data_IF_150131473144
#
_entry.id   IF_150131473144
#
_cell.length_a   1.000
_cell.length_b   1.000
_cell.length_c   1.000
_cell.angle_alpha   90.00
_cell.angle_beta   90.00
_cell.angle_gamma   90.00
#
_symmetry.space_group_name_H-M   'P 1'
#
loop_
_entity.id
_entity.type
_entity.pdbx_description
1 polymer ?
#
# COMPACT_ATOMS: atom_id res chain seq x y z
N UNK A 1 50.16 -47.64 12.80
CA UNK A 1 49.46 -48.89 12.23
C UNK A 1 48.63 -48.08 11.09
N UNK A 2 49.05 -48.18 9.77
CA UNK A 2 48.39 -47.56 8.83
C UNK A 2 47.23 -48.78 8.21
N UNK A 3 45.81 -47.98 8.10
CA UNK A 3 44.61 -48.71 7.34
C UNK A 3 43.91 -47.90 6.35
N UNK A 4 44.35 -48.80 4.91
CA UNK A 4 44.03 -47.79 3.60
C UNK A 4 43.07 -49.19 3.08
N UNK A 5 42.31 -49.18 2.59
CA UNK A 5 41.82 -49.94 1.15
C UNK A 5 40.40 -49.47 1.14
N UNK A 6 40.37 -48.94 -0.06
CA UNK A 6 39.97 -48.81 -1.30
C UNK A 6 38.79 -49.92 -1.52
N UNK A 7 37.63 -49.08 -2.40
CA UNK A 7 37.14 -49.09 -3.96
C UNK A 7 36.56 -50.47 -3.70
N UNK A 8 34.57 -50.66 -4.15
CA UNK A 8 33.92 -51.01 -4.73
C UNK A 8 32.83 -51.05 -5.38
N UNK A 9 33.21 -50.31 -7.20
CA UNK A 9 31.87 -50.50 -7.36
C UNK A 9 31.93 -51.41 -8.29
N UNK A 10 30.82 -52.30 -9.27
CA UNK A 10 30.48 -53.22 -10.68
C UNK A 10 29.76 -51.93 -11.65
N UNK A 11 30.97 -51.90 -12.32
CA UNK A 11 30.29 -51.67 -14.28
C UNK A 11 29.25 -53.18 -14.92
N UNK A 12 28.44 -52.61 -15.47
CA UNK A 12 28.42 -53.81 -16.89
C UNK A 12 27.85 -52.91 -17.67
N UNK A 13 28.62 -52.83 -19.07
CA UNK A 13 28.45 -52.93 -20.54
C UNK A 13 26.95 -53.12 -21.05
N UNK A 14 26.41 -52.95 -21.50
CA UNK A 14 25.84 -52.67 -23.13
C UNK A 14 25.11 -53.99 -23.48
N UNK A 15 24.11 -53.84 -24.36
CA UNK A 15 23.45 -54.09 -25.53
C UNK A 15 22.51 -53.30 -26.43
N UNK A 16 22.10 -52.82 -27.21
CA UNK A 16 21.22 -52.34 -28.31
C UNK A 16 19.99 -53.54 -28.71
N UNK A 17 18.82 -52.83 -28.70
CA UNK A 17 17.95 -53.21 -29.62
C UNK A 17 16.55 -52.27 -29.94
N UNK A 18 16.20 -52.20 -30.73
CA UNK A 18 15.41 -50.99 -31.19
C UNK A 18 13.91 -51.19 -30.52
N UNK A 19 12.81 -50.65 -30.30
CA UNK A 19 11.17 -50.55 -30.30
C UNK A 19 10.41 -49.42 -30.02
N UNK A 20 10.30 -48.55 -30.90
CA UNK A 20 8.94 -47.84 -31.13
C UNK A 20 8.14 -48.78 -30.28
N UNK A 21 7.31 -47.44 -29.21
CA UNK A 21 5.40 -47.36 -29.13
C UNK A 21 5.72 -46.21 -28.04
N UNK A 22 4.58 -44.93 -28.43
CA UNK A 22 4.88 -43.91 -27.49
C UNK A 22 3.98 -43.86 -26.08
N UNK A 23 4.21 -43.39 -25.13
CA UNK A 23 3.25 -42.53 -24.42
C UNK A 23 3.54 -41.76 -23.57
N UNK A 24 2.72 -40.59 -23.93
CA UNK A 24 2.59 -39.43 -23.15
C UNK A 24 2.02 -39.14 -21.85
N UNK A 25 3.71 -37.95 -21.56
CA UNK A 25 3.44 -37.71 -20.30
C UNK A 25 4.02 -35.95 -19.90
N UNK A 26 2.85 -35.14 -20.74
CA UNK A 26 3.16 -33.80 -20.16
C UNK A 26 3.11 -33.38 -19.09
N UNK A 27 4.37 -33.29 -18.47
CA UNK A 27 4.68 -32.48 -17.70
C UNK A 27 4.49 -30.98 -18.16
N UNK A 28 3.41 -30.25 -17.61
CA UNK A 28 3.02 -28.84 -17.72
C UNK A 28 3.72 -28.22 -16.93
N UNK A 29 4.75 -27.65 -16.56
CA UNK A 29 5.30 -26.51 -15.98
C UNK A 29 5.17 -25.48 -17.12
N UNK A 30 4.11 -24.73 -16.23
CA UNK A 30 3.39 -23.31 -16.66
C UNK A 30 4.67 -22.39 -16.25
N UNK A 31 4.89 -22.57 -16.63
CA UNK A 31 5.82 -21.06 -16.60
C UNK A 31 4.88 -19.89 -17.28
N UNK A 32 4.48 -19.35 -16.17
CA UNK A 32 3.63 -18.02 -16.05
C UNK A 32 5.17 -17.00 -16.77
N UNK A 33 5.03 -16.49 -18.29
CA UNK A 33 6.02 -15.61 -18.45
C UNK A 33 5.37 -14.28 -18.44
N UNK A 34 5.47 -13.53 -17.90
CA UNK A 34 5.37 -12.07 -17.72
C UNK A 34 5.50 -11.75 -19.00
N UNK A 35 4.50 -11.07 -20.02
CA UNK A 35 4.98 -10.54 -21.14
C UNK A 35 4.88 -9.03 -20.43
N UNK A 36 5.86 -8.40 -20.36
CA UNK A 36 5.59 -6.84 -19.75
C UNK A 36 5.14 -6.61 -21.37
N UNK A 37 3.86 -5.92 -21.27
CA UNK A 37 2.57 -5.38 -22.24
C UNK A 37 4.07 -3.75 -21.80
N UNK A 38 4.96 -3.24 -22.63
CA UNK A 38 5.10 -1.87 -23.29
C UNK A 38 4.22 -2.05 -24.31
N UNK A 39 3.40 -1.00 -23.38
CA UNK A 39 1.89 -0.19 -24.59
C UNK A 39 2.54 0.79 -24.67
N UNK A 40 3.47 0.77 -25.96
CA UNK A 40 3.85 2.32 -26.44
C UNK A 40 2.46 2.82 -27.32
N UNK A 41 1.68 2.85 -26.76
CA UNK A 41 0.51 4.11 -27.46
C UNK A 41 1.16 5.01 -28.24
N UNK A 42 1.45 5.36 -29.35
CA UNK A 42 1.61 6.57 -30.02
C UNK A 42 0.53 7.25 -29.64
N UNK A 43 0.82 8.02 -28.15
CA UNK A 43 -0.24 9.54 -28.28
C UNK A 43 0.37 10.83 -29.08
N UNK A 44 -0.29 11.70 -30.05
CA UNK A 44 -0.10 12.61 -31.02
C UNK A 44 0.61 13.34 -29.37
N UNK A 45 1.74 14.16 -29.59
CA UNK A 45 2.18 14.93 -28.86
C UNK A 45 1.70 16.07 -29.19
N UNK A 46 -0.02 16.27 -27.98
CA UNK A 46 -0.44 17.80 -27.85
C UNK A 46 0.66 18.59 -27.39
N UNK A 47 0.99 19.93 -27.72
CA UNK A 47 2.18 20.94 -27.20
C UNK A 47 1.76 21.06 -25.77
N UNK A 48 2.60 21.13 -24.79
CA UNK A 48 2.55 21.16 -23.16
C UNK A 48 2.32 22.90 -22.74
N UNK A 49 1.46 22.96 -23.14
CA UNK A 49 0.88 24.11 -22.07
C UNK A 49 0.98 23.83 -20.62
N UNK A 50 2.19 24.99 -20.17
CA UNK A 50 2.48 24.86 -18.51
C UNK A 50 0.79 25.80 -18.07
N UNK A 51 -0.18 24.43 -17.45
CA UNK A 51 -0.96 24.69 -16.41
C UNK A 51 -0.68 24.94 -15.53
N UNK A 52 -0.79 25.93 -14.96
CA UNK A 52 -0.21 26.42 -13.82
C UNK A 52 -0.56 25.50 -12.26
N UNK A 53 -0.24 24.67 -11.88
CA UNK A 53 -0.51 24.10 -10.58
C UNK A 53 -1.51 25.04 -9.86
N UNK A 54 -2.79 24.72 -9.87
CA UNK A 54 -3.56 25.78 -8.61
C UNK A 54 -3.63 24.32 -7.88
N UNK A 55 -2.63 25.03 -6.66
CA UNK A 55 -3.27 24.40 -5.66
C UNK A 55 -4.41 24.81 -4.73
N UNK A 56 -5.39 24.05 -4.63
CA UNK A 56 -6.62 24.44 -4.27
C UNK A 56 -6.17 25.16 -2.49
N UNK A 57 -5.50 26.14 -2.16
CA UNK A 57 -5.93 26.43 -0.70
C UNK A 57 -6.38 27.38 -0.77
N UNK A 58 -7.58 26.81 0.08
CA UNK A 58 -8.76 28.03 0.72
C UNK A 58 -8.36 28.50 1.83
N UNK A 59 -7.62 30.11 1.54
CA UNK A 59 -7.19 31.23 2.66
C UNK A 59 -9.13 31.20 3.52
N UNK A 60 -9.32 31.27 4.53
CA UNK A 60 -9.68 31.90 5.91
C UNK A 60 -9.30 33.23 5.78
N UNK A 61 -10.01 33.97 5.43
CA UNK A 61 -9.47 35.47 5.36
C UNK A 61 -9.74 36.11 6.83
N UNK A 62 -10.24 35.48 7.62
CA UNK A 62 -10.73 36.08 9.28
C UNK A 62 -9.95 35.95 10.54
N UNK A 63 -8.76 35.22 10.01
CA UNK A 63 -7.94 35.09 11.16
C UNK A 63 -6.34 35.96 11.26
N UNK A 64 -6.55 36.83 11.62
CA UNK A 64 -5.50 37.76 11.35
C UNK A 64 -4.03 37.14 12.29
N UNK A 65 -4.34 35.69 12.26
CA UNK A 65 -2.49 35.26 12.47
C UNK A 65 -2.26 34.07 11.66
N UNK A 66 -0.96 35.11 10.76
CA UNK A 66 -0.41 34.34 9.82
C UNK A 66 -0.21 32.93 9.78
N UNK A 67 -0.84 31.94 10.14
CA UNK A 67 -0.18 30.29 10.90
C UNK A 67 -1.49 29.48 10.11
N UNK A 68 -0.52 28.73 8.71
CA UNK A 68 -1.21 27.73 7.81
C UNK A 68 -1.88 26.78 8.84
N UNK A 69 -3.33 26.55 9.45
CA UNK A 69 -3.81 25.77 10.14
C UNK A 69 -3.78 24.14 8.94
N UNK A 70 -3.52 23.46 9.05
CA UNK A 70 -4.08 21.78 8.52
C UNK A 70 -5.09 21.54 9.12
N UNK A 71 -6.27 21.92 8.75
CA UNK A 71 -8.34 21.33 9.39
C UNK A 71 -8.42 20.10 8.72
N UNK A 72 -8.05 19.01 9.93
CA UNK A 72 -8.59 18.02 9.19
C UNK A 72 -10.42 18.67 8.98
N UNK A 73 -10.99 18.63 7.74
CA UNK A 73 -12.49 18.88 7.81
C UNK A 73 -13.17 18.08 8.14
N UNK A 74 -13.78 18.55 9.19
CA UNK A 74 -15.00 18.12 9.99
C UNK A 74 -16.38 18.98 8.89
N UNK A 75 -16.74 18.22 7.61
CA UNK A 75 -17.93 18.42 7.08
C UNK A 75 -19.12 18.55 8.28
N UNK A 76 -19.76 19.10 9.01
CA UNK A 76 -20.98 18.93 9.78
C UNK A 76 -21.83 18.01 8.78
N UNK A 77 -22.67 17.03 8.91
CA UNK A 77 -23.78 16.40 7.76
C UNK A 77 -24.88 17.51 7.59
N UNK A 78 -24.85 17.48 6.43
CA UNK A 78 -25.79 18.23 5.65
C UNK A 78 -27.44 17.03 5.23
N UNK A 79 -28.36 17.15 6.66
CA UNK A 79 -29.54 16.16 6.63
C UNK A 79 -30.08 16.28 5.82
N UNK A 80 -30.44 15.12 4.70
CA UNK A 80 -31.25 14.98 3.44
C UNK A 80 -32.50 15.64 4.06
N UNK A 81 -32.78 16.70 2.59
CA UNK A 81 -34.10 17.25 3.10
C UNK A 81 -35.33 16.28 2.75
N UNK A 82 -36.28 16.48 4.14
CA UNK A 82 -37.46 15.40 3.65
C UNK A 82 -38.70 15.84 2.95
N UNK A 83 -39.04 14.62 2.05
CA UNK A 83 -40.22 14.33 1.19
C UNK A 83 -41.00 14.45 1.95
N UNK A 84 -41.76 15.41 1.87
CA UNK A 84 -43.24 15.15 2.45
C UNK A 84 -44.19 13.96 2.55
N UNK A 85 -44.74 13.65 3.80
CA UNK A 85 -45.39 12.74 3.75
C UNK A 85 -46.42 13.02 4.98
N UNK A 86 -47.52 13.45 4.70
CA UNK A 86 -48.86 13.84 5.90
C UNK A 86 -48.67 12.56 7.13
N UNK A 87 -48.86 12.80 8.33
CA UNK A 87 -50.27 12.45 8.94
C UNK A 87 -50.02 10.88 9.06
N UNK A 88 -49.49 10.25 10.61
CA UNK A 88 -49.84 9.95 12.02
C UNK A 88 -48.89 9.49 12.89
N UNK A 89 -49.85 10.56 14.32
CA UNK A 89 -49.30 10.52 15.34
C UNK A 89 -48.49 9.30 16.39
N UNK A 90 -47.70 10.19 17.01
CA UNK A 90 -46.93 10.00 18.26
C UNK A 90 -47.26 8.83 18.94
N UNK A 91 -45.35 8.41 19.12
CA UNK A 91 -45.52 8.01 20.92
C UNK A 91 -43.86 8.21 20.53
N UNK A 92 -43.66 8.21 22.38
CA UNK A 92 -42.54 8.92 23.31
C UNK A 92 -41.36 8.16 22.59
N UNK A 93 -39.88 8.97 22.24
CA UNK A 93 -38.73 8.92 22.54
C UNK A 93 -37.81 9.28 23.09
N UNK A 94 -37.53 9.45 24.49
CA UNK A 94 -35.89 9.67 25.34
C UNK A 94 -35.20 10.32 24.57
N UNK A 95 -34.32 11.93 23.99
CA UNK A 95 -33.47 11.92 23.20
C UNK A 95 -32.14 11.71 23.84
N UNK A 96 -31.64 10.80 23.28
CA UNK A 96 -29.42 10.31 23.97
C UNK A 96 -29.14 11.36 23.15
N UNK A 97 -28.58 12.23 24.15
CA UNK A 97 -27.49 13.60 22.94
C UNK A 97 -26.43 12.38 22.85
N UNK A 98 -26.22 12.27 21.71
CA UNK A 98 -24.80 11.30 21.25
C UNK A 98 -23.83 12.42 21.47
N UNK A 99 -22.44 12.17 22.37
CA UNK A 99 -21.86 12.62 22.11
C UNK A 99 -21.19 12.71 21.05
N UNK A 100 -20.57 13.49 20.52
CA UNK A 100 -19.15 13.33 19.39
C UNK A 100 -18.03 13.58 19.95
N UNK A 101 -18.12 11.88 20.41
CA UNK A 101 -16.74 11.77 20.94
C UNK A 101 -15.90 11.48 19.66
N UNK A 102 -14.85 12.52 19.77
CA UNK A 102 -13.76 11.70 18.18
C UNK A 102 -13.14 10.37 18.53
N UNK A 103 -13.85 9.16 18.08
CA UNK A 103 -13.01 8.27 17.97
C UNK A 103 -11.87 8.50 17.60
N UNK A 104 -10.73 8.36 18.77
CA UNK A 104 -9.70 8.34 18.86
C UNK A 104 -9.02 7.27 17.48
N UNK A 105 -8.17 8.02 16.38
CA UNK A 105 -7.73 7.05 15.07
C UNK A 105 -7.06 6.14 16.20
N UNK A 106 -7.88 4.54 15.74
CA UNK A 106 -6.90 3.25 16.71
C UNK A 106 -5.95 3.30 15.77
N UNK A 107 -4.62 4.45 16.75
CA UNK A 107 -3.19 3.79 16.17
C UNK A 107 -2.94 2.49 16.60
N UNK A 108 -3.98 1.45 16.19
CA UNK A 108 -3.66 0.08 16.60
C UNK A 108 -2.08 -0.39 16.22
N UNK A 109 -1.45 -1.44 16.96
CA UNK A 109 -0.48 -2.38 16.47
C UNK A 109 -0.92 -2.92 15.45
N UNK A 110 -0.79 -2.11 13.99
CA UNK A 110 -0.67 -3.14 12.97
C UNK A 110 0.36 -4.08 12.71
N UNK A 111 0.02 -5.45 12.60
CA UNK A 111 0.71 -6.44 11.89
C UNK A 111 0.02 -7.13 10.42
N UNK A 112 1.38 -7.49 9.94
CA UNK A 112 0.90 -8.98 8.71
C UNK A 112 -0.02 -9.82 9.26
N UNK A 113 -0.93 -10.47 8.30
CA UNK A 113 -1.14 -11.61 8.58
C UNK A 113 -0.23 -12.99 8.56
N UNK A 114 -0.39 -13.97 9.28
CA UNK A 114 0.29 -14.71 9.68
C UNK A 114 0.81 -15.59 8.16
N UNK A 115 -0.56 -15.96 7.07
CA UNK A 115 -0.24 -16.50 5.84
C UNK A 115 1.36 -15.94 5.12
N UNK A 116 1.63 -14.55 5.98
CA UNK A 116 2.75 -14.37 4.79
C UNK A 116 4.16 -15.35 5.32
N UNK A 117 4.04 -16.00 6.42
CA UNK A 117 5.02 -16.50 6.60
C UNK A 117 5.16 -18.00 4.88
N UNK A 118 4.15 -18.18 4.62
CA UNK A 118 4.55 -18.82 3.41
C UNK A 118 5.42 -18.05 2.26
N UNK A 119 5.51 -16.95 1.91
CA UNK A 119 6.32 -16.23 1.31
C UNK A 119 7.63 -15.65 1.41
N UNK A 120 8.04 -15.93 3.06
CA UNK A 120 9.15 -14.82 3.53
C UNK A 120 8.84 -15.08 5.20
N UNK A 121 9.95 -14.47 6.12
CA UNK A 121 10.09 -14.68 7.53
C UNK A 121 9.36 -13.01 7.66
N UNK A 122 8.37 -13.61 8.98
CA UNK A 122 7.72 -12.53 9.86
C UNK A 122 9.53 -11.58 11.31
N UNK A 123 8.63 -10.87 12.33
CA UNK A 123 9.25 -10.37 12.94
C UNK A 123 8.33 -10.87 14.15
N UNK A 124 8.79 -11.74 15.82
CA UNK A 124 8.03 -12.08 16.48
C UNK A 124 6.56 -11.28 16.56
N UNK A 125 6.77 -10.26 16.39
CA UNK A 125 6.00 -8.90 16.85
C UNK A 125 4.86 -8.89 15.46
N UNK A 126 5.35 -9.45 14.23
CA UNK A 126 4.46 -9.78 13.22
C UNK A 126 4.35 -7.63 12.44
N UNK A 127 5.33 -7.00 12.74
CA UNK A 127 5.52 -6.15 12.41
C UNK A 127 6.58 -6.18 11.29
N UNK A 128 7.34 -6.64 10.81
CA UNK A 128 8.39 -6.95 9.91
C UNK A 128 8.37 -8.36 9.34
N UNK A 129 8.46 -7.73 7.46
CA UNK A 129 7.95 -9.40 7.36
C UNK A 129 9.25 -8.89 6.08
N UNK A 130 9.92 -10.02 5.35
CA UNK A 130 11.16 -10.08 4.95
C UNK A 130 10.93 -11.36 3.80
N UNK A 131 10.44 -11.07 1.95
CA UNK A 131 10.10 -12.17 1.37
C UNK A 131 11.57 -12.84 0.82
N UNK A 132 11.39 -13.64 0.79
CA UNK A 132 12.67 -15.00 1.28
C UNK A 132 11.95 -15.93 -0.16
N UNK A 133 11.07 -16.07 -0.74
CA UNK A 133 10.44 -17.24 -1.45
C UNK A 133 10.03 -16.38 -2.81
N UNK A 134 10.05 -17.00 -3.63
CA UNK A 134 9.40 -16.60 -5.20
C UNK A 134 10.04 -15.77 -5.75
N UNK A 135 11.34 -15.72 -6.02
CA UNK A 135 12.28 -14.72 -6.86
C UNK A 135 11.88 -14.09 -8.28
N UNK A 136 11.10 -12.97 -7.95
CA UNK A 136 10.99 -12.12 -9.77
C UNK A 136 9.19 -12.93 -9.94
N UNK A 137 8.56 -13.45 -8.74
CA UNK A 137 7.15 -13.91 -8.77
C UNK A 137 6.47 -11.99 -7.86
N UNK A 138 5.22 -11.58 -8.18
CA UNK A 138 5.23 -11.07 -7.25
C UNK A 138 4.32 -11.18 -6.07
N UNK A 139 4.43 -11.21 -4.68
CA UNK A 139 3.93 -11.50 -3.53
C UNK A 139 2.53 -10.34 -3.01
N UNK A 140 1.79 -10.81 -2.36
CA UNK A 140 1.18 -9.86 -1.60
C UNK A 140 0.87 -10.00 -0.44
N UNK A 141 1.78 -9.11 0.50
CA UNK A 141 1.54 -8.95 1.96
C UNK A 141 0.30 -8.65 2.83
N UNK A 142 -0.56 -8.90 3.05
CA UNK A 142 -1.80 -8.06 3.60
C UNK A 142 -1.67 -8.08 5.27
N UNK A 143 -2.36 -6.32 5.86
CA UNK A 143 -2.62 -6.26 7.42
C UNK A 143 -3.45 -7.85 7.56
N UNK A 144 -3.08 -8.12 9.47
CA UNK A 144 -4.35 -8.84 9.91
C UNK A 144 -5.46 -8.51 10.12
N UNK A 145 -5.97 -7.22 9.32
CA UNK A 145 -7.24 -6.66 9.76
C UNK A 145 -7.89 -6.03 8.56
N UNK A 146 -9.32 -6.78 8.58
CA UNK A 146 -10.31 -6.60 7.41
C UNK A 146 -10.95 -5.34 7.97
N UNK A 147 -10.86 -4.22 7.21
CA UNK A 147 -11.71 -2.46 7.51
C UNK A 147 -12.93 -2.37 6.97
N UNK A 148 -13.90 -1.94 7.66
CA UNK A 148 -15.35 -1.78 7.02
C UNK A 148 -16.00 -0.61 7.09
N UNK A 149 -15.64 0.27 7.96
CA UNK A 149 -15.96 1.36 8.50
C UNK A 149 -15.00 2.24 9.12
N UNK A 150 -15.21 3.57 9.40
CA UNK A 150 -14.17 4.73 10.07
C UNK A 150 -12.80 4.75 9.32
N UNK A 151 -11.77 5.41 9.70
CA UNK A 151 -10.83 5.73 9.27
C UNK A 151 -9.20 5.41 10.04
N UNK A 152 -8.71 4.36 8.85
CA UNK A 152 -7.77 4.07 9.28
C UNK A 152 -6.25 4.10 9.15
N UNK A 153 -5.19 4.21 9.74
CA UNK A 153 -3.81 5.21 9.28
C UNK A 153 -2.50 4.22 9.17
N UNK A 154 -2.28 3.82 8.49
CA UNK A 154 -0.92 2.99 8.25
C UNK A 154 0.09 3.89 8.17
N UNK A 155 1.32 3.46 8.80
CA UNK A 155 2.76 3.88 8.61
C UNK A 155 3.81 2.54 8.03
N UNK A 156 4.63 2.58 7.26
CA UNK A 156 5.22 1.49 6.82
C UNK A 156 6.92 2.47 6.24
N UNK A 157 7.92 1.58 6.38
CA UNK A 157 9.20 1.85 5.70
C UNK A 157 9.55 0.53 4.50
N UNK A 158 10.57 0.41 3.70
CA UNK A 158 11.15 -0.51 3.40
C UNK A 158 11.99 -0.14 3.61
N UNK A 159 13.00 -1.40 4.23
CA UNK A 159 14.06 -1.21 5.45
C UNK A 159 15.19 -1.59 4.49
N UNK A 160 14.70 -2.67 3.87
CA UNK A 160 16.44 -3.19 2.88
C UNK A 160 15.72 -4.15 1.45
N UNK A 161 16.41 -4.35 1.00
CA UNK A 161 16.10 -5.01 -0.27
C UNK A 161 16.53 -4.38 -1.60
N UNK A 162 16.43 -4.87 -2.91
CA UNK A 162 15.84 -4.02 -3.92
C UNK A 162 14.47 -4.03 -4.19
N UNK A 163 13.99 -2.91 -4.35
CA UNK A 163 12.19 -2.29 -4.43
C UNK A 163 12.31 -2.61 -5.92
N UNK A 164 11.39 -3.58 -6.38
CA UNK A 164 11.08 -3.45 -7.71
C UNK A 164 9.66 -2.71 -8.22
N UNK A 165 10.12 -2.37 -9.68
CA UNK A 165 9.42 -0.99 -10.13
C UNK A 165 7.72 -1.67 -10.23
N UNK A 166 7.63 -3.16 -10.16
CA UNK A 166 6.35 -3.51 -9.57
C UNK A 166 5.76 -3.88 -8.10
N UNK A 167 6.76 -3.07 -7.26
CA UNK A 167 6.24 -3.01 -5.82
C UNK A 167 5.78 -1.87 -5.41
N UNK A 168 4.64 -1.83 -4.26
CA UNK A 168 3.65 -0.78 -4.33
C UNK A 168 3.12 -1.22 -3.02
N UNK A 169 2.04 -0.81 -2.03
CA UNK A 169 1.42 -0.48 -1.22
C UNK A 169 0.15 0.37 -1.33
N UNK A 170 -1.01 -0.31 -0.72
CA UNK A 170 -1.73 -0.04 -0.95
C UNK A 170 -3.31 -0.18 -0.31
N UNK A 171 -4.47 -0.35 -0.93
CA UNK A 171 -5.74 -0.84 0.10
C UNK A 171 -6.72 -1.90 -0.97
N UNK A 172 -6.53 -2.76 -0.53
CA UNK A 172 -7.30 -4.26 -1.54
C UNK A 172 -8.97 -4.30 -0.99
N UNK A 173 -9.98 -4.10 -1.89
CA UNK A 173 -10.93 -4.32 -1.88
C UNK A 173 -11.69 -5.85 -1.42
N UNK A 174 -11.70 -6.21 -0.31
CA UNK A 174 -11.97 -7.84 -0.11
C UNK A 174 -12.67 -8.18 1.43
N UNK A 175 -14.00 -8.86 1.57
CA UNK A 175 -14.26 -9.30 2.67
C UNK A 175 -13.06 -10.40 3.60
N UNK A 176 -12.27 -11.20 2.60
CA UNK A 176 -11.39 -11.85 3.19
C UNK A 176 -10.06 -11.83 3.37
N UNK A 177 -8.95 -12.54 4.05
CA UNK A 177 -8.09 -13.15 4.06
C UNK A 177 -7.84 -14.44 4.53
N UNK A 178 -6.61 -14.43 4.04
CA UNK A 178 -5.86 -13.80 2.78
C UNK A 178 -6.61 -13.77 1.21
N UNK A 179 -5.97 -12.68 0.87
CA UNK A 179 -6.55 -12.13 -0.24
C UNK A 179 -5.97 -12.97 -1.56
N UNK A 180 -6.90 -13.02 -2.43
CA UNK A 180 -7.09 -14.33 -3.88
C UNK A 180 -5.36 -13.71 -3.85
N UNK A 181 -4.32 -15.04 -4.51
CA UNK A 181 -3.35 -14.80 -4.68
C UNK A 181 -3.23 -14.45 -6.43
N UNK A 182 -4.06 -13.92 -7.53
CA UNK A 182 -3.81 -13.66 -8.32
C UNK A 182 -4.68 -12.04 -8.51
N UNK A 183 -3.12 -11.20 -8.20
CA UNK A 183 -3.11 -10.19 -7.81
C UNK A 183 -4.08 -9.00 -9.25
N UNK A 184 -3.44 -9.74 -10.20
CA UNK A 184 -4.56 -9.02 -11.20
C UNK A 184 -6.10 -8.88 -11.14
N UNK A 185 -6.58 -9.59 -10.75
CA UNK A 185 -7.96 -9.44 -10.22
C UNK A 185 -8.55 -8.74 -9.27
N UNK A 186 -7.62 -8.21 -8.28
CA UNK A 186 -7.95 -7.72 -6.88
C UNK A 186 -8.00 -6.43 -7.41
N UNK A 187 -9.54 -5.55 -7.05
CA UNK A 187 -9.57 -4.30 -7.14
C UNK A 187 -9.06 -3.53 -6.09
N UNK A 188 -8.46 -2.56 -6.26
CA UNK A 188 -7.57 -2.27 -5.50
C UNK A 188 -7.05 -0.39 -5.45
N UNK A 189 -6.60 0.79 -4.49
CA UNK A 189 -6.28 1.55 -4.53
C UNK A 189 -4.77 1.71 -4.18
N UNK A 190 -3.74 2.18 -5.31
CA UNK A 190 -2.38 1.35 -4.62
C UNK A 190 -1.32 2.60 -5.00
N UNK A 191 -0.06 2.84 -4.51
CA UNK A 191 0.59 3.93 -4.68
C UNK A 191 2.04 2.50 -5.35
N UNK A 192 2.34 2.63 -6.56
CA UNK A 192 3.57 2.25 -7.02
C UNK A 192 4.92 3.04 -6.89
N UNK A 193 5.57 2.18 -6.83
CA UNK A 193 7.38 2.58 -6.66
C UNK A 193 7.86 3.79 -7.32
N UNK A 194 6.87 4.76 -8.55
CA UNK A 194 7.61 5.64 -8.88
C UNK A 194 6.69 6.90 -8.14
N UNK A 195 5.79 6.64 -7.42
CA UNK A 195 5.12 7.41 -6.59
C UNK A 195 3.53 7.88 -7.58
N UNK A 196 3.29 7.25 -8.27
CA UNK A 196 2.06 7.23 -9.36
C UNK A 196 0.31 6.25 -8.67
N UNK A 197 -0.29 6.91 -8.34
CA UNK A 197 -1.49 7.01 -7.22
C UNK A 197 -2.39 5.88 -8.91
N UNK A 198 -2.59 4.51 -8.40
CA UNK A 198 -3.64 3.95 -9.26
C UNK A 198 -4.81 3.27 -8.78
N UNK A 199 -5.98 3.12 -9.52
CA UNK A 199 -6.82 2.23 -9.44
C UNK A 199 -6.59 0.73 -9.81
N UNK A 200 -7.00 -0.37 -9.20
CA UNK A 200 -7.71 -1.69 -10.33
C UNK A 200 -8.81 -1.39 -9.93
N UNK A 201 -9.18 -2.14 -10.89
CA UNK A 201 -10.77 -3.12 -11.08
C UNK A 201 -10.68 -3.76 -12.04
N UNK A 202 -11.02 -5.20 -11.58
CA UNK A 202 -11.03 -6.13 -11.97
C UNK A 202 -9.45 -6.22 -12.90
N UNK A 203 -9.21 -6.63 -14.57
CA UNK A 203 -7.82 -6.37 -14.67
C UNK A 203 -7.56 -4.87 -15.57
N UNK A 204 -8.30 -4.01 -15.29
CA UNK A 204 -8.00 -2.85 -15.73
C UNK A 204 -7.58 -2.06 -14.88
N UNK A 205 -6.30 -1.11 -14.99
CA UNK A 205 -5.40 -0.06 -14.23
C UNK A 205 -5.69 1.03 -14.74
N UNK A 206 -6.10 1.95 -13.77
CA UNK A 206 -5.94 3.25 -14.28
C UNK A 206 -5.42 4.27 -13.19
N UNK A 207 -4.71 5.24 -13.97
CA UNK A 207 -3.81 5.76 -13.60
C UNK A 207 -4.50 7.81 -12.51
N UNK A 208 -4.37 8.19 -11.47
CA UNK A 208 -5.03 8.73 -10.99
C UNK A 208 -4.34 9.96 -11.34
N UNK A 209 -4.95 11.87 -11.62
CA UNK A 209 -4.01 12.31 -12.02
C UNK A 209 -3.24 13.23 -10.48
N UNK A 210 -2.34 12.30 -9.79
CA UNK A 210 -2.10 12.72 -8.19
C UNK A 210 -1.15 11.94 -8.23
N UNK A 211 0.12 12.48 -7.83
CA UNK A 211 1.10 11.55 -7.14
C UNK A 211 1.94 12.71 -6.30
N UNK A 212 2.62 11.36 -5.57
CA UNK A 212 3.76 11.91 -4.54
C UNK A 212 5.55 11.45 -5.15
N UNK A 213 6.09 11.33 -3.32
CA UNK A 213 7.33 10.92 -3.76
C UNK A 213 7.68 9.63 -4.59
N UNK A 214 8.85 9.04 -5.45
CA UNK A 214 8.73 8.01 -5.30
C UNK A 214 8.95 6.90 -3.70
N UNK A 215 8.85 5.39 -4.31
CA UNK A 215 9.29 4.86 -2.67
C UNK A 215 10.47 3.99 -2.85
N UNK A 216 11.78 4.45 -2.29
CA UNK A 216 12.76 3.96 -1.80
C UNK A 216 13.13 4.09 -0.48
N UNK A 217 14.21 2.74 -0.30
CA UNK A 217 14.30 2.06 1.02
C UNK A 217 14.64 3.43 1.89
N UNK A 218 14.30 3.40 3.23
CA UNK A 218 14.83 4.32 4.25
C UNK A 218 13.43 5.22 4.45
N UNK A 219 12.92 5.32 3.40
CA UNK A 219 11.65 6.46 3.61
C UNK A 219 10.01 5.87 3.76
N UNK A 220 9.00 6.54 4.60
CA UNK A 220 7.89 6.14 5.06
C UNK A 220 7.21 6.27 4.23
N UNK A 221 5.91 5.84 4.08
CA UNK A 221 4.73 5.95 3.60
C UNK A 221 3.61 6.04 4.45
N UNK A 222 2.96 6.95 4.36
CA UNK A 222 2.20 7.32 5.39
C UNK A 222 0.40 6.91 4.45
N UNK A 223 0.00 6.35 4.81
CA UNK A 223 -1.91 5.64 4.25
C UNK A 223 -2.85 6.02 5.28
N UNK A 224 -3.39 6.99 5.04
CA UNK A 224 -4.81 7.27 5.56
C UNK A 224 -6.22 6.88 4.82
N UNK A 225 -7.20 5.92 5.31
CA UNK A 225 -8.22 5.56 4.34
C UNK A 225 -9.48 5.82 5.12
N UNK A 226 -9.99 6.58 5.38
CA UNK A 226 -11.23 6.67 5.07
C UNK A 226 -12.64 6.15 4.59
N UNK A 227 -12.95 4.73 5.35
CA UNK A 227 -13.50 4.09 4.75
C UNK A 227 -15.08 4.25 4.24
N UNK A 228 -15.66 5.39 4.72
CA UNK A 228 -17.23 6.27 4.94
C UNK A 228 -17.30 6.84 3.94
N UNK A 229 -16.11 7.98 3.80
CA UNK A 229 -16.29 8.92 2.69
C UNK A 229 -15.38 8.49 1.62
N UNK A 230 -14.87 7.05 1.53
CA UNK A 230 -14.40 6.72 0.30
C UNK A 230 -12.62 7.69 -0.39
N UNK A 231 -12.05 7.96 0.39
CA UNK A 231 -11.13 8.70 0.30
C UNK A 231 -9.84 7.99 1.10
N UNK A 232 -8.42 8.12 0.06
CA UNK A 232 -7.18 7.63 0.39
C UNK A 232 -6.00 8.51 0.43
N UNK A 233 -5.15 9.13 1.52
CA UNK A 233 -4.68 9.99 1.35
C UNK A 233 -3.38 8.73 1.55
N UNK A 234 -2.31 9.11 0.56
CA UNK A 234 -0.81 8.92 0.47
C UNK A 234 0.45 9.97 1.19
N UNK A 235 0.83 10.11 1.67
CA UNK A 235 2.19 10.62 2.14
C UNK A 235 3.44 9.96 1.98
N UNK A 236 4.33 10.54 2.04
CA UNK A 236 6.32 10.14 1.70
C UNK A 236 6.71 10.93 2.40
N UNK A 237 7.85 10.66 3.50
CA UNK A 237 8.31 11.01 4.33
C UNK A 237 9.77 10.30 4.29
N UNK A 238 10.56 11.10 4.22
CA UNK A 238 12.31 11.16 3.88
C UNK A 238 12.88 11.22 6.11
N UNK A 239 13.87 10.93 5.53
CA UNK A 239 14.68 10.55 7.11
C UNK A 239 15.14 12.07 6.83
N UNK A 240 15.85 12.60 7.89
CA UNK A 240 16.46 13.48 7.99
C UNK A 240 17.62 13.36 6.83
N UNK A 241 18.34 14.46 6.40
CA UNK A 241 19.48 14.41 5.15
C UNK A 241 20.42 14.12 6.66
N UNK A 242 21.30 13.01 6.18
CA UNK A 242 22.79 13.01 6.93
C UNK A 242 23.23 14.46 7.18
N UNK A 243 23.61 14.33 8.57
CA UNK A 243 24.14 15.48 8.92
C UNK A 243 25.46 15.84 8.41
N UNK A 244 26.12 16.55 7.25
CA UNK A 244 27.19 16.67 6.85
C UNK A 244 28.25 17.39 8.01
N UNK A 245 29.30 16.38 8.60
CA UNK A 245 29.97 16.76 9.36
C UNK A 245 31.02 17.81 8.90
N UNK A 246 30.88 18.43 7.98
CA UNK A 246 31.63 19.62 7.25
C UNK A 246 31.37 20.67 8.76
N UNK A 247 32.08 21.12 9.31
CA UNK A 247 32.60 22.45 10.31
C UNK A 247 31.62 23.70 10.01
N UNK A 248 30.99 23.77 9.12
CA UNK A 248 30.53 25.36 7.99
C UNK A 248 29.32 24.89 8.70
N UNK A 249 29.24 26.07 9.29
CA UNK A 249 27.84 26.26 10.17
C UNK A 249 26.48 25.93 9.01
N UNK A 250 25.41 25.30 9.22
CA UNK A 250 24.31 24.95 8.78
C UNK A 250 23.34 25.64 8.59
N UNK A 251 23.18 26.48 7.81
CA UNK A 251 21.66 26.93 7.17
C UNK A 251 20.83 26.14 7.65
N UNK A 252 20.16 26.73 8.73
CA UNK A 252 19.12 25.97 9.58
C UNK A 252 17.70 26.69 8.83
N UNK A 253 17.28 25.42 7.85
CA UNK A 253 15.68 25.40 6.92
C UNK A 253 15.05 25.31 8.07
N UNK A 254 14.17 26.01 8.18
CA UNK A 254 12.99 26.38 9.55
C UNK A 254 11.95 25.51 9.23
N UNK A 255 11.99 24.33 9.23
CA UNK A 255 10.49 23.13 8.98
C UNK A 255 9.87 23.48 9.81
N UNK A 256 8.59 23.73 9.59
CA UNK A 256 7.40 23.85 10.57
C UNK A 256 6.94 22.96 11.11
N UNK A 257 6.76 22.71 12.35
CA UNK A 257 6.38 21.94 13.72
C UNK A 257 5.81 20.77 12.71
N UNK A 258 4.53 21.31 11.73
CA UNK A 258 3.24 20.02 10.99
C UNK A 258 3.67 19.38 9.97
N UNK A 259 5.39 18.94 10.28
CA UNK A 259 5.53 18.04 9.25
C UNK A 259 6.91 17.27 9.87
N UNK A 260 6.57 17.08 10.69
CA UNK A 260 8.23 16.11 11.75
C UNK A 260 6.86 14.71 12.18
N UNK A 261 7.10 13.59 11.44
CA UNK A 261 6.95 12.52 12.63
C UNK A 261 8.39 11.70 12.68
N UNK A 262 8.73 11.75 13.67
CA UNK A 262 10.18 10.84 14.50
C UNK A 262 11.74 11.60 13.77
N UNK A 263 11.22 12.99 13.52
CA UNK A 263 12.55 13.51 12.59
C UNK A 263 12.52 13.24 10.91
N UNK A 264 11.06 12.52 10.64
CA UNK A 264 11.30 12.81 9.06
C UNK A 264 10.55 13.68 8.36
N UNK A 265 10.64 14.05 7.46
CA UNK A 265 9.84 15.14 6.88
C UNK A 265 9.08 14.70 5.91
N UNK A 266 8.01 15.85 5.54
CA UNK A 266 6.89 14.83 4.20
C UNK A 266 7.67 15.67 3.15
N UNK A 267 7.93 14.70 1.85
CA UNK A 267 8.13 14.76 0.78
C UNK A 267 7.07 15.84 0.05
N UNK A 268 6.17 14.79 -0.30
CA UNK A 268 4.89 14.97 -0.71
C UNK A 268 3.82 14.25 -0.48
N UNK A 269 2.79 14.68 -0.88
CA UNK A 269 0.77 13.76 -0.45
C UNK A 269 0.33 14.19 -1.36
N UNK A 270 -0.56 13.46 -1.20
CA UNK A 270 -2.06 13.39 -2.09
C UNK A 270 -3.38 12.90 -1.66
N UNK A 271 -4.60 13.35 -1.75
CA UNK A 271 -5.47 12.77 -1.22
C UNK A 271 -6.59 12.34 -2.82
N UNK A 272 -7.11 11.12 -2.98
CA UNK A 272 -7.76 10.74 -4.03
C UNK A 272 -8.79 9.89 -3.45
N UNK A 273 -10.14 10.40 -4.41
CA UNK A 273 -11.40 9.45 -3.87
C UNK A 273 -10.92 7.24 -4.54
N UNK A 274 -12.14 7.05 -3.82
CA UNK A 274 -12.26 5.57 -5.11
C UNK A 274 -13.57 5.42 -4.73
N UNK A 275 -14.57 6.16 -4.84
CA UNK A 275 -15.88 5.96 -4.65
C UNK A 275 -16.64 5.12 -5.59
N UNK A 276 -15.60 5.88 -7.21
CA UNK A 276 -15.88 4.08 -8.55
C UNK A 276 -15.03 3.24 -8.06
N UNK A 277 -14.34 2.95 -7.63
CA UNK A 277 -13.63 1.86 -7.57
C UNK A 277 -14.61 0.88 -5.84
N UNK A 278 -15.02 1.54 -5.17
CA UNK A 278 -15.46 0.82 -3.90
C UNK A 278 -17.38 0.56 -4.21
N UNK A 279 -17.83 1.22 -5.44
CA UNK A 279 -19.17 1.30 -6.17
C UNK A 279 -19.11 0.09 -7.14
N UNK A 280 -18.17 -0.16 -7.22
CA UNK A 280 -18.14 -1.39 -8.98
C UNK A 280 -17.25 -2.54 -8.39
N UNK A 281 -17.06 -2.44 -7.24
CA UNK A 281 -16.18 -3.62 -5.90
C UNK A 281 -17.75 -4.32 -5.47
N UNK A 282 -17.44 -5.78 -5.33
CA UNK A 282 -18.84 -6.58 -4.79
C UNK A 282 -18.59 -6.47 -3.66
N UNK A 283 -17.44 -5.71 -2.67
CA UNK A 283 -17.19 -5.77 -1.30
C UNK A 283 -17.35 -4.32 -0.82
N UNK A 284 -18.13 -3.23 -1.42
CA UNK A 284 -18.17 -1.86 -1.91
C UNK A 284 -16.48 -1.35 -0.92
N UNK A 285 -16.46 -0.51 -0.19
CA UNK A 285 -15.44 0.09 1.05
C UNK A 285 -14.75 -0.88 1.78
N UNK A 286 -14.94 -2.29 2.22
CA UNK A 286 -14.92 -3.44 3.23
C UNK A 286 -13.27 -3.89 2.35
N UNK A 287 -11.90 -3.66 2.84
CA UNK A 287 -11.03 -3.93 2.77
C UNK A 287 -9.90 -4.02 3.51
N UNK A 288 -8.77 -4.28 2.98
CA UNK A 288 -7.56 -3.91 4.08
C UNK A 288 -6.40 -3.25 3.58
N UNK A 289 -5.49 -3.25 4.62
CA UNK A 289 -4.08 -2.34 3.66
C UNK A 289 -3.26 -3.73 3.29
N UNK A 290 -2.55 -3.76 2.18
CA UNK A 290 -1.42 -5.07 1.58
C UNK A 290 -0.11 -3.86 1.03
N UNK A 291 1.00 -5.05 0.86
CA UNK A 291 1.87 -4.25 0.30
C UNK A 291 2.27 -5.50 -0.27
N UNK A 292 3.21 -5.35 -2.05
CA UNK A 292 3.21 -6.13 -3.61
C UNK A 292 4.72 -5.69 -3.47
N UNK A 293 5.16 -7.29 -3.22
CA UNK A 293 6.74 -7.18 -3.41
C UNK A 293 7.06 -8.43 -4.33
N UNK A 294 7.93 -7.56 -5.48
CA UNK A 294 8.22 -9.24 -6.59
C UNK A 294 9.81 -9.09 -6.07
N UNK A 295 10.66 -9.07 -5.96
CA UNK A 295 12.05 -9.57 -5.42
C UNK A 295 12.30 -9.53 -3.90
N UNK A 296 13.01 -10.89 -3.64
CA UNK A 296 13.45 -11.18 -2.51
C UNK A 296 14.20 -10.26 -1.58
N UNK A 297 14.30 -10.70 -0.35
CA UNK A 297 15.52 -10.03 0.34
C UNK A 297 14.66 -8.08 0.41
N UNK A 298 13.85 -8.52 -0.04
CA UNK A 298 12.86 -6.90 0.36
C UNK A 298 11.98 -7.17 1.76
N UNK A 299 12.63 -5.96 2.55
CA UNK A 299 12.21 -5.91 4.46
C UNK A 299 11.22 -4.63 4.36
N UNK A 300 9.91 -4.79 4.81
CA UNK A 300 8.57 -3.93 4.90
C UNK A 300 8.05 -3.95 6.32
N UNK A 301 8.47 -2.96 7.17
CA UNK A 301 7.75 -2.93 8.50
C UNK A 301 6.93 -1.85 8.36
N UNK A 302 5.46 -2.05 9.38
CA UNK A 302 5.12 -1.32 10.14
C UNK A 302 5.45 -0.29 10.82
N UNK A 303 5.22 0.97 10.82
CA UNK A 303 6.19 2.01 12.24
C UNK A 303 5.54 2.21 13.06
N UNK A 304 5.33 1.95 14.35
CA UNK A 304 3.83 2.42 15.42
C UNK A 304 4.98 3.44 16.01
N UNK A 305 4.43 4.34 16.26
CA UNK A 305 4.57 5.60 16.24
C UNK A 305 4.82 6.10 18.03
N UNK A 306 4.35 5.34 18.44
CA UNK A 306 4.38 5.11 19.90
C UNK A 306 5.13 4.56 20.79
N UNK A 307 6.07 3.53 19.90
CA UNK A 307 7.26 2.90 20.31
C UNK A 307 8.12 3.82 20.60
N UNK A 308 8.58 4.65 21.62
CA UNK A 308 10.17 5.24 21.79
C UNK A 308 10.97 4.32 21.74
N UNK A 309 11.83 4.79 20.59
CA UNK A 309 12.60 4.01 20.12
C UNK A 309 14.03 4.07 21.63
#
# INVERSE_FOLDING_TARGET
MVGDTSLFLPNIQQQEEVGVVGGNNNHHDHDYYYHTYDNQQHQQQQPYNRLQQHDYYYYDNNNNNNRPQVYYYHHSHRAPHPRQQQHRQQHHSNAVVGSNTIEEVNVGRHCWHVDAETMGTLSDDLHTFTKLEYEGRLSMVTEEQIRRHGVHRYMISFDSGEISPADGVGYAFSSQLPCKKNIQKIDSIFLNRRGHICSRTHSDVSRRHAFVAPLELGRVVDITVDVDRCLIYFGVWAPPPPQSHNNNRPVAVKLTPEYIINNYHLLACATVEFGDVAATCRYGSTGHFCTVLKNTNVTVSFICPDKKQ
#
